data_IF_751229036194
#
_entry.id   IF_751229036194
#
_cell.length_a   1.000
_cell.length_b   1.000
_cell.length_c   1.000
_cell.angle_alpha   90.00
_cell.angle_beta   90.00
_cell.angle_gamma   90.00
#
_symmetry.space_group_name_H-M   'P 1'
#
loop_
_entity.id
_entity.type
_entity.pdbx_description
1 polymer ?
#
# COMPACT_ATOMS: atom_id res chain seq x y z
N UNK A 1 9.03 15.68 -26.87
CA UNK A 1 8.94 14.45 -27.41
C UNK A 1 8.62 13.63 -25.80
N UNK A 2 7.44 12.79 -26.10
CA UNK A 2 7.28 11.87 -24.64
C UNK A 2 8.02 10.77 -24.66
N UNK A 3 8.85 10.61 -23.80
CA UNK A 3 9.72 9.29 -23.69
C UNK A 3 8.91 8.71 -22.64
N UNK A 4 8.63 7.17 -22.58
CA UNK A 4 8.37 6.61 -21.74
C UNK A 4 9.89 5.59 -21.18
N UNK A 5 9.31 5.23 -19.59
CA UNK A 5 10.52 4.29 -18.93
C UNK A 5 9.34 3.39 -18.07
N UNK A 6 10.12 2.43 -17.48
CA UNK A 6 9.26 1.48 -16.52
C UNK A 6 10.32 0.92 -15.43
N UNK A 7 10.01 1.08 -14.34
CA UNK A 7 10.60 0.46 -13.26
C UNK A 7 11.81 1.18 -13.03
N UNK A 8 11.90 2.40 -13.48
CA UNK A 8 13.23 3.59 -13.02
C UNK A 8 13.16 4.10 -11.65
N UNK A 9 13.95 3.89 -10.87
CA UNK A 9 14.13 4.75 -9.95
C UNK A 9 13.77 6.17 -9.26
N UNK A 10 12.89 7.03 -8.65
CA UNK A 10 12.35 7.93 -8.13
C UNK A 10 14.51 8.61 -8.34
N UNK A 11 14.99 8.78 -7.90
CA UNK A 11 16.69 9.15 -8.45
C UNK A 11 16.83 9.44 -9.60
N UNK A 12 16.95 7.83 -10.58
CA UNK A 12 17.38 7.94 -11.92
C UNK A 12 16.78 8.64 -12.52
N UNK A 13 14.82 8.78 -12.77
CA UNK A 13 14.03 9.90 -13.14
C UNK A 13 13.72 10.78 -13.20
N UNK A 14 14.65 11.44 -12.07
CA UNK A 14 14.57 13.31 -11.43
C UNK A 14 15.97 13.38 -11.95
N UNK A 15 16.75 12.90 -11.75
CA UNK A 15 18.46 13.32 -12.87
C UNK A 15 17.89 13.55 -13.85
N UNK A 16 17.30 12.20 -15.19
CA UNK A 16 17.46 12.37 -16.33
C UNK A 16 16.22 13.41 -16.64
N UNK A 17 15.32 13.82 -15.98
CA UNK A 17 14.55 14.89 -16.13
C UNK A 17 14.89 16.37 -16.02
N UNK A 18 16.14 16.56 -15.21
CA UNK A 18 16.81 17.88 -14.72
C UNK A 18 17.57 17.94 -15.70
N UNK A 19 18.92 16.90 -16.34
CA UNK A 19 19.50 17.11 -17.33
C UNK A 19 18.67 17.13 -18.62
N UNK A 20 17.51 17.12 -19.05
CA UNK A 20 16.63 16.98 -19.98
C UNK A 20 15.77 18.68 -20.25
N UNK A 21 15.99 19.25 -18.95
CA UNK A 21 14.75 20.24 -18.43
C UNK A 21 13.44 20.30 -18.87
N UNK A 22 12.74 19.02 -18.34
CA UNK A 22 11.67 18.99 -18.67
C UNK A 22 10.69 18.32 -17.48
N UNK A 23 9.83 18.40 -17.21
CA UNK A 23 8.66 18.12 -16.09
C UNK A 23 8.84 16.26 -16.20
N UNK A 24 8.59 15.22 -14.88
CA UNK A 24 8.05 14.23 -15.10
C UNK A 24 7.11 13.55 -14.33
N UNK A 25 6.75 12.42 -15.06
CA UNK A 25 5.66 11.32 -14.16
C UNK A 25 5.89 10.15 -13.69
N UNK A 26 5.25 9.86 -12.56
CA UNK A 26 5.26 8.74 -11.86
C UNK A 26 3.95 7.89 -12.40
N UNK A 27 3.79 7.17 -12.81
CA UNK A 27 2.73 6.51 -12.68
C UNK A 27 2.23 5.15 -12.45
N UNK A 28 1.78 5.05 -11.57
CA UNK A 28 1.34 4.12 -10.10
C UNK A 28 0.31 2.97 -11.16
N UNK A 29 0.80 1.87 -11.07
CA UNK A 29 -0.27 0.72 -11.85
C UNK A 29 -0.08 -0.46 -10.92
N UNK A 30 -1.59 -1.16 -11.17
CA UNK A 30 -1.46 -2.71 -10.60
C UNK A 30 -1.29 -3.44 -11.64
N UNK A 31 -0.91 -4.56 -11.64
CA UNK A 31 -0.33 -5.96 -12.45
C UNK A 31 -2.06 -6.66 -13.18
N UNK A 32 -2.79 -5.82 -12.99
CA UNK A 32 -4.01 -6.00 -13.60
C UNK A 32 -4.15 -5.01 -14.58
N UNK A 33 -3.80 -3.66 -14.23
CA UNK A 33 -4.19 -2.54 -15.16
C UNK A 33 -3.09 -2.52 -16.46
N UNK A 34 -4.63 -2.22 -17.97
CA UNK A 34 -3.87 -2.13 -19.36
C UNK A 34 -3.91 -0.26 -19.39
N UNK A 35 -1.72 -0.71 -19.39
CA UNK A 35 -1.00 0.62 -19.83
C UNK A 35 -1.24 1.24 -21.46
N UNK A 36 -1.80 0.51 -22.29
CA UNK A 36 -1.71 0.85 -23.30
C UNK A 36 -2.96 1.64 -23.42
N UNK A 37 -4.40 1.11 -22.58
CA UNK A 37 -5.38 2.55 -22.39
C UNK A 37 -4.82 3.07 -21.43
N UNK A 38 -4.17 3.52 -20.55
CA UNK A 38 -3.52 4.58 -20.38
C UNK A 38 -2.73 5.83 -21.19
N UNK A 39 -1.86 4.45 -22.07
CA UNK A 39 -1.19 5.52 -23.16
C UNK A 39 -1.82 6.52 -24.02
N UNK A 40 -3.40 6.11 -24.76
CA UNK A 40 -3.85 6.38 -25.79
C UNK A 40 -4.99 7.54 -24.60
N UNK A 41 -5.62 7.54 -23.70
CA UNK A 41 -6.21 8.60 -23.18
C UNK A 41 -5.44 9.50 -22.13
N UNK A 42 -4.12 9.28 -21.77
CA UNK A 42 -3.58 10.35 -21.07
C UNK A 42 -2.46 11.20 -21.89
N UNK A 43 -1.53 10.27 -22.30
CA UNK A 43 0.01 10.65 -22.71
C UNK A 43 -0.28 11.06 -24.65
N UNK A 44 -1.06 10.33 -25.33
CA UNK A 44 -1.15 10.31 -27.18
C UNK A 44 -1.88 12.11 -27.07
N UNK A 45 -3.04 12.23 -25.82
CA UNK A 45 -3.86 13.48 -25.68
C UNK A 45 -2.49 14.82 -25.71
N UNK A 46 -1.13 14.20 -24.98
CA UNK A 46 -0.12 15.41 -24.53
C UNK A 46 0.98 15.21 -25.00
N UNK A 47 0.74 14.83 -26.66
CA UNK A 47 2.68 14.62 -27.43
C UNK A 47 2.62 16.09 -27.74
N UNK A 48 2.04 17.13 -27.55
CA UNK A 48 2.86 18.56 -27.47
C UNK A 48 3.26 19.19 -26.47
N UNK A 49 3.49 18.56 -24.89
CA UNK A 49 3.78 18.86 -23.54
C UNK A 49 4.99 17.63 -23.41
N UNK A 50 6.18 17.95 -23.98
CA UNK A 50 6.95 17.21 -23.67
C UNK A 50 7.16 16.52 -22.23
N UNK A 51 7.17 15.58 -21.57
CA UNK A 51 7.59 15.17 -20.85
C UNK A 51 8.38 13.86 -20.49
N UNK A 52 8.92 13.20 -19.60
CA UNK A 52 9.10 12.08 -19.42
C UNK A 52 8.10 11.36 -18.46
N UNK A 53 7.76 9.73 -18.72
CA UNK A 53 6.59 8.97 -18.23
C UNK A 53 7.00 7.60 -17.53
N UNK A 54 6.93 7.88 -16.59
CA UNK A 54 7.85 6.19 -15.49
C UNK A 54 6.64 5.55 -15.45
N UNK A 55 6.03 4.47 -15.86
CA UNK A 55 5.40 3.63 -15.06
C UNK A 55 5.86 2.32 -13.92
N UNK A 56 5.00 2.40 -13.01
CA UNK A 56 5.54 1.75 -11.74
C UNK A 56 4.52 0.96 -11.63
N UNK A 57 4.83 -0.30 -11.40
CA UNK A 57 3.93 -1.42 -10.77
C UNK A 57 4.07 -2.00 -9.65
N UNK A 58 2.66 -1.51 -8.94
CA UNK A 58 3.09 -0.72 -7.15
C UNK A 58 2.49 -2.69 -6.52
N UNK A 59 2.26 -3.37 -7.62
CA UNK A 59 2.36 -4.67 -7.22
C UNK A 59 3.47 -5.83 -6.79
N UNK A 60 4.87 -5.15 -7.43
CA UNK A 60 6.12 -5.58 -6.81
C UNK A 60 6.12 -5.38 -5.98
N UNK A 61 7.21 -6.41 -5.02
CA UNK A 61 7.41 -6.35 -3.75
C UNK A 61 8.46 -4.88 -3.34
N UNK A 62 8.95 -4.45 -4.24
CA UNK A 62 9.90 -3.53 -4.25
C UNK A 62 9.41 -2.12 -4.53
N UNK A 63 8.09 -2.11 -5.01
CA UNK A 63 7.54 -0.70 -5.56
C UNK A 63 6.43 -0.70 -4.09
N UNK A 64 5.73 -1.88 -3.59
CA UNK A 64 4.67 -1.85 -2.65
C UNK A 64 4.61 -0.43 -1.37
N UNK A 65 5.46 0.06 -1.18
CA UNK A 65 5.71 1.12 -0.24
C UNK A 65 4.96 2.39 -0.86
N UNK A 66 4.77 2.89 -2.14
CA UNK A 66 3.97 4.21 -2.50
C UNK A 66 2.53 3.55 -2.54
N UNK A 67 2.25 2.39 -2.06
CA UNK A 67 1.14 2.26 -1.65
C UNK A 67 0.61 2.90 0.20
N UNK A 68 1.46 2.34 0.89
CA UNK A 68 1.73 3.12 2.29
C UNK A 68 1.80 4.30 1.73
N UNK A 69 2.33 4.77 1.00
CA UNK A 69 3.34 6.28 1.20
C UNK A 69 1.70 6.74 0.78
N UNK A 70 1.07 6.59 -0.42
CA UNK A 70 0.11 7.74 -0.61
C UNK A 70 -1.54 7.32 -0.27
N UNK A 71 -1.44 6.22 1.36
CA UNK A 71 -2.30 5.61 1.56
C UNK A 71 -3.65 5.02 0.91
N UNK A 72 -3.12 4.13 -0.30
CA UNK A 72 -4.06 3.79 -1.47
C UNK A 72 -3.61 2.33 -2.08
N UNK A 73 -4.51 1.79 -2.25
CA UNK A 73 -4.49 -0.17 -3.05
C UNK A 73 -5.40 0.27 -4.55
N UNK A 74 -5.87 2.18 -4.83
CA UNK A 74 -6.46 1.67 -6.00
C UNK A 74 -5.58 2.78 -7.01
N UNK A 75 -5.12 1.90 -8.42
CA UNK A 75 -4.77 2.39 -9.48
C UNK A 75 -5.63 2.95 -10.39
N UNK A 76 -4.72 3.84 -11.62
CA UNK A 76 -4.04 4.70 -11.27
C UNK A 76 -4.08 5.73 -10.62
N UNK A 77 -3.07 5.56 -10.16
CA UNK A 77 -2.55 7.30 -9.45
C UNK A 77 -1.09 7.96 -10.04
N UNK A 78 -1.07 9.49 -10.72
CA UNK A 78 -0.07 9.72 -11.24
C UNK A 78 0.59 11.01 -10.57
N UNK A 79 1.65 11.15 -10.16
CA UNK A 79 2.25 11.82 -9.60
C UNK A 79 3.63 12.38 -10.66
N UNK A 80 3.05 13.63 -10.61
CA UNK A 80 3.70 14.74 -11.40
C UNK A 80 4.47 15.62 -11.01
N UNK A 81 5.62 15.91 -11.75
CA UNK A 81 6.82 17.02 -10.80
C UNK A 81 6.74 17.77 -12.41
N UNK A 82 7.45 18.95 -11.71
CA UNK A 82 8.09 20.18 -12.29
C UNK A 82 9.60 19.54 -12.98
N UNK A 83 10.33 20.39 -13.51
CA UNK A 83 11.94 20.48 -13.90
C UNK A 83 12.40 20.45 -13.00
N UNK A 84 12.55 21.29 -12.37
CA UNK A 84 13.65 21.35 -10.25
C UNK A 84 13.00 20.28 -9.79
N UNK A 85 11.89 19.48 -10.25
CA UNK A 85 11.98 17.84 -9.24
C UNK A 85 10.48 18.36 -8.29
N UNK A 86 9.90 18.94 -8.26
CA UNK A 86 8.68 19.72 -6.82
C UNK A 86 7.53 19.03 -7.37
N UNK A 87 6.98 18.17 -6.65
CA UNK A 87 5.12 17.43 -7.02
C UNK A 87 4.39 19.08 -7.01
N UNK A 88 4.29 18.67 -8.89
CA UNK A 88 3.09 19.56 -9.19
C UNK A 88 1.79 19.49 -8.84
N UNK A 89 1.13 18.09 -8.90
CA UNK A 89 0.16 17.21 -9.36
C UNK A 89 0.01 15.72 -8.44
N UNK A 90 -1.11 15.68 -8.35
CA UNK A 90 -1.10 13.91 -8.11
C UNK A 90 -2.32 13.62 -8.20
N UNK A 91 -2.94 13.01 -9.03
CA UNK A 91 -4.54 12.58 -10.39
C UNK A 91 -4.32 11.39 -9.99
N UNK A 92 -5.49 10.94 -9.86
CA UNK A 92 -6.30 9.42 -9.25
C UNK A 92 -7.09 9.18 -10.87
N UNK A 93 -6.94 8.16 -11.45
CA UNK A 93 -7.64 7.84 -12.80
C UNK A 93 -7.14 8.48 -14.04
N UNK A 94 -8.05 7.75 -14.80
CA UNK A 94 -7.88 8.22 -16.15
C UNK A 94 -9.37 9.00 -16.88
N UNK A 95 -9.97 9.01 -16.38
CA UNK A 95 -11.20 10.58 -16.87
C UNK A 95 -10.90 11.40 -17.39
N UNK A 96 -11.85 12.19 -18.37
CA UNK A 96 -11.59 13.41 -19.14
C UNK A 96 -10.88 14.58 -17.83
N UNK A 97 -11.82 14.87 -16.54
CA UNK A 97 -11.25 15.00 -15.91
C UNK A 97 -9.93 15.45 -15.29
N UNK A 98 -9.34 13.89 -15.06
CA UNK A 98 -8.02 13.59 -14.76
C UNK A 98 -6.90 13.50 -16.09
N UNK A 99 -7.18 13.61 -17.14
CA UNK A 99 -6.64 14.35 -18.26
C UNK A 99 -6.45 15.61 -18.70
N UNK A 100 -7.36 16.62 -18.01
CA UNK A 100 -7.54 17.72 -18.30
C UNK A 100 -6.25 18.59 -16.78
N UNK A 101 -6.60 17.94 -15.55
CA UNK A 101 -5.51 18.03 -14.62
C UNK A 101 -4.20 17.59 -14.70
N UNK A 102 -3.91 16.83 -15.46
CA UNK A 102 -2.80 16.22 -15.85
C UNK A 102 -2.08 17.07 -16.99
N UNK A 103 -2.79 17.79 -18.19
CA UNK A 103 -2.44 18.13 -18.95
C UNK A 103 -2.01 20.03 -18.92
N UNK A 104 -2.76 20.19 -17.59
CA UNK A 104 -2.17 21.44 -16.89
C UNK A 104 -1.62 21.45 -16.06
N UNK A 105 -0.23 20.45 -15.60
CA UNK A 105 0.15 20.77 -14.91
C UNK A 105 1.54 20.29 -15.38
N UNK A 106 1.30 19.78 -16.85
CA UNK A 106 2.79 19.30 -17.72
C UNK A 106 3.09 20.63 -18.79
N UNK A 107 1.74 21.11 -19.23
CA UNK A 107 1.88 22.44 -19.81
C UNK A 107 2.65 23.28 -19.24
N UNK A 108 3.79 23.95 -20.17
CA UNK A 108 4.49 24.86 -19.94
C UNK A 108 3.47 26.37 -20.14
N UNK A 109 3.00 26.21 -20.67
CA UNK A 109 1.73 27.20 -21.51
C UNK A 109 0.39 27.63 -19.88
N UNK A 110 0.28 26.94 -18.56
CA UNK A 110 -0.27 27.00 -17.59
C UNK A 110 -1.78 27.76 -18.19
N UNK A 111 -2.95 27.60 -19.14
CA UNK A 111 -3.54 28.16 -19.24
C UNK A 111 -5.10 27.35 -19.18
N UNK A 112 -4.80 26.14 -18.36
CA UNK A 112 -6.14 25.48 -17.39
C UNK A 112 -6.59 25.39 -16.20
N UNK A 113 -7.69 24.89 -15.81
CA UNK A 113 -7.71 25.02 -14.40
C UNK A 113 -7.23 23.47 -13.56
N UNK A 114 -6.56 24.22 -12.79
CA UNK A 114 -5.97 23.71 -12.24
C UNK A 114 -6.41 22.87 -11.46
N UNK A 115 -6.79 21.26 -11.09
CA UNK A 115 -7.51 20.74 -10.45
C UNK A 115 -6.49 19.80 -9.47
N UNK A 116 -5.42 20.68 -8.81
CA UNK A 116 -4.83 20.29 -7.96
C UNK A 116 -5.07 18.98 -7.02
N UNK A 117 -4.71 18.13 -6.86
CA UNK A 117 -4.50 16.60 -6.43
C UNK A 117 -5.74 15.99 -6.73
N UNK A 118 -6.33 16.24 -7.66
CA UNK A 118 -7.62 15.75 -8.57
C UNK A 118 -7.79 14.19 -8.20
N UNK A 119 -8.96 14.07 -7.34
CA UNK A 119 -9.40 12.47 -6.77
C UNK A 119 -8.81 11.96 -5.68
N UNK A 120 -7.63 12.82 -5.69
CA UNK A 120 -6.48 12.14 -4.37
C UNK A 120 -7.35 12.14 -3.02
N UNK A 121 -7.87 12.88 -2.37
CA UNK A 121 -8.29 12.84 -0.97
C UNK A 121 -10.01 11.69 -0.75
N UNK A 122 -10.25 11.20 -2.03
CA UNK A 122 -11.40 10.72 -1.80
C UNK A 122 -10.73 9.42 -1.97
N UNK A 123 -9.51 8.99 -2.71
CA UNK A 123 -8.78 7.41 -2.95
C UNK A 123 -7.56 7.42 -1.69
N UNK A 124 -7.15 8.43 -1.32
CA UNK A 124 -6.16 8.13 -0.53
C UNK A 124 -6.82 8.54 1.29
N UNK A 125 -6.07 7.59 1.87
CA UNK A 125 -6.15 7.22 3.21
C UNK A 125 -5.43 8.87 4.23
N UNK A 126 -4.53 9.43 3.34
CA UNK A 126 -4.03 10.09 4.39
C UNK A 126 -4.41 11.15 5.00
N UNK A 127 -4.31 11.25 6.12
CA UNK A 127 -5.41 12.33 6.77
C UNK A 127 -5.18 13.48 6.58
N UNK A 128 -6.58 14.60 6.89
CA UNK A 128 -6.61 15.67 5.91
C UNK A 128 -5.47 16.68 7.19
N UNK A 129 -5.45 16.03 8.32
CA UNK A 129 -4.63 16.99 8.89
C UNK A 129 -2.81 17.08 8.61
N UNK A 130 -2.56 16.78 7.57
CA UNK A 130 -1.68 16.29 6.89
C UNK A 130 -1.88 17.83 5.99
N UNK A 131 -1.72 18.67 6.31
CA UNK A 131 -1.99 20.20 5.66
C UNK A 131 -1.60 20.41 4.08
N UNK A 132 -0.23 19.49 4.00
CA UNK A 132 0.45 19.80 2.72
C UNK A 132 0.87 18.01 2.35
N UNK A 133 -0.20 17.80 1.90
CA UNK A 133 0.03 16.04 1.37
C UNK A 133 1.13 16.12 -0.10
N UNK A 134 1.30 16.90 -0.93
CA UNK A 134 2.41 17.02 -1.55
C UNK A 134 4.23 17.53 -1.24
N UNK A 135 4.09 17.91 -0.12
CA UNK A 135 5.53 17.86 0.89
C UNK A 135 5.48 17.02 1.29
N UNK A 136 4.79 16.48 1.86
CA UNK A 136 4.86 15.24 2.67
C UNK A 136 5.25 13.70 1.55
N UNK A 137 5.01 13.71 0.97
CA UNK A 137 4.76 13.06 -0.39
C UNK A 137 6.38 13.13 -0.46
N UNK A 138 6.53 14.39 -1.09
CA UNK A 138 7.85 14.43 -1.63
C UNK A 138 9.18 14.69 -0.65
N UNK A 139 9.12 14.69 0.49
CA UNK A 139 10.28 14.15 1.95
C UNK A 139 9.84 12.99 1.72
N UNK A 140 9.17 12.02 1.72
CA UNK A 140 9.57 10.65 2.10
C UNK A 140 10.12 9.82 0.72
N UNK A 141 9.99 10.79 -0.44
CA UNK A 141 10.27 10.21 -1.59
C UNK A 141 12.12 10.52 -1.75
N UNK A 142 12.02 12.04 -1.17
CA UNK A 142 13.77 12.51 -1.13
C UNK A 142 14.64 11.61 -0.08
N UNK A 143 14.02 11.13 1.12
CA UNK A 143 14.40 10.38 2.14
C UNK A 143 14.72 9.19 1.80
N UNK A 144 14.53 7.99 0.95
CA UNK A 144 14.40 6.97 0.30
C UNK A 144 15.15 7.00 -0.71
N UNK A 145 15.49 8.24 -1.37
CA UNK A 145 16.17 8.16 -2.49
C UNK A 145 17.70 8.72 -2.40
N UNK A 146 17.72 9.25 -0.91
CA UNK A 146 18.97 10.00 -0.56
C UNK A 146 19.47 8.84 -0.68
N UNK A 147 20.93 8.96 -0.94
CA UNK A 147 22.15 7.46 -0.85
C UNK A 147 23.62 8.54 -0.25
N UNK A 148 23.21 9.89 -0.09
CA UNK A 148 24.53 10.63 0.51
C UNK A 148 24.35 10.57 1.92
N UNK A 149 22.97 10.73 2.69
CA UNK A 149 23.39 10.28 4.02
C UNK A 149 23.33 8.89 4.72
N UNK A 150 23.75 8.61 6.28
CA UNK A 150 23.91 7.63 6.68
C UNK A 150 22.88 7.30 7.32
N UNK A 151 22.66 5.74 7.69
CA UNK A 151 21.56 5.03 8.16
C UNK A 151 20.87 6.19 9.29
N UNK A 152 22.02 7.03 10.32
CA UNK A 152 21.89 7.68 11.76
C UNK A 152 20.79 9.11 11.51
N UNK A 153 21.30 9.51 9.83
CA UNK A 153 20.52 10.63 9.61
C UNK A 153 19.33 10.59 9.19
N UNK A 154 19.18 9.49 8.31
CA UNK A 154 17.88 9.20 8.07
C UNK A 154 17.65 8.36 9.08
N UNK A 155 17.48 7.89 10.17
CA UNK A 155 16.59 7.70 11.27
C UNK A 155 15.90 9.16 11.69
N UNK A 156 16.78 9.86 12.26
CA UNK A 156 16.54 11.20 13.01
C UNK A 156 15.56 12.08 11.51
N UNK A 157 15.85 12.49 9.92
CA UNK A 157 14.76 12.51 9.22
C UNK A 157 13.69 11.96 9.60
N UNK A 158 13.54 10.24 9.40
CA UNK A 158 12.57 9.47 9.70
C UNK A 158 11.56 9.61 11.03
N UNK A 159 12.28 10.13 11.86
CA UNK A 159 11.30 10.32 13.42
C UNK A 159 10.96 11.85 13.56
N UNK A 160 11.62 13.13 13.07
CA UNK A 160 10.97 13.70 12.12
C UNK A 160 9.59 13.91 12.06
N UNK A 161 9.76 13.18 10.58
CA UNK A 161 8.49 13.06 9.89
C UNK A 161 7.66 12.42 10.50
N UNK A 162 7.95 11.29 11.70
CA UNK A 162 6.52 10.19 11.55
C UNK A 162 5.89 11.05 13.28
N UNK A 163 7.07 12.20 13.96
CA UNK A 163 6.54 12.83 14.90
C UNK A 163 5.43 14.10 14.14
N UNK A 164 5.97 14.62 13.19
CA UNK A 164 5.05 15.49 12.64
C UNK A 164 3.21 14.94 11.83
N UNK A 165 3.57 13.82 11.40
CA UNK A 165 2.80 13.45 11.01
C UNK A 165 1.69 12.83 11.67
N UNK A 166 2.27 11.62 12.41
CA UNK A 166 1.43 10.49 12.97
C UNK A 166 1.25 9.49 12.11
N UNK A 167 2.11 9.63 10.97
CA UNK A 167 1.46 9.01 9.77
C UNK A 167 1.99 7.32 9.72
N UNK A 168 1.49 6.15 9.83
CA UNK A 168 1.73 5.07 9.87
C UNK A 168 3.16 4.50 8.70
N UNK A 169 3.34 4.99 7.44
CA UNK A 169 4.60 4.90 6.62
C UNK A 169 5.69 5.52 7.19
N UNK A 170 5.54 6.89 7.84
CA UNK A 170 6.82 7.58 8.46
C UNK A 170 7.11 6.76 9.29
N UNK A 171 6.62 6.50 10.30
CA UNK A 171 6.98 5.40 11.45
C UNK A 171 7.49 3.96 10.90
N UNK A 172 7.11 3.62 9.93
CA UNK A 172 8.19 2.74 9.55
C UNK A 172 8.92 2.84 8.62
N UNK A 173 9.14 3.78 8.17
CA UNK A 173 10.89 4.04 7.44
C UNK A 173 11.66 4.61 9.03
N UNK A 174 11.18 4.64 10.01
CA UNK A 174 11.83 5.00 11.45
C UNK A 174 12.09 3.44 11.89
N UNK A 175 11.42 2.81 11.56
CA UNK A 175 11.78 1.35 11.85
C UNK A 175 13.01 0.68 10.67
N UNK A 176 12.93 0.46 9.55
CA UNK A 176 13.57 0.51 8.54
C UNK A 176 14.94 0.82 8.84
N UNK A 177 15.43 2.07 8.84
CA UNK A 177 16.70 2.77 9.01
C UNK A 177 16.95 2.78 10.68
N UNK A 178 16.19 2.40 11.63
CA UNK A 178 16.62 2.45 12.73
C UNK A 178 17.72 0.90 13.21
N UNK A 179 17.33 -0.01 12.37
CA UNK A 179 17.47 -1.39 12.33
C UNK A 179 19.07 -1.34 12.29
N UNK A 180 19.90 -0.60 11.74
CA UNK A 180 21.40 -0.29 11.49
C UNK A 180 22.19 0.18 12.76
N UNK A 181 21.09 1.20 13.46
CA UNK A 181 21.66 2.21 14.57
C UNK A 181 21.21 1.16 15.84
N UNK A 182 20.29 0.53 15.82
CA UNK A 182 20.32 -0.12 17.45
C UNK A 182 20.20 -1.46 17.36
N UNK A 183 19.91 -2.17 18.89
CA UNK A 183 20.05 -3.41 18.97
C UNK A 183 18.75 -4.38 18.13
N UNK A 184 18.98 -5.42 18.14
CA UNK A 184 17.73 -6.11 17.71
C UNK A 184 16.40 -5.78 18.65
N UNK A 185 17.14 -6.08 20.09
CA UNK A 185 16.04 -6.07 21.18
C UNK A 185 15.48 -4.57 21.08
N UNK A 186 15.98 -3.46 21.32
CA UNK A 186 15.40 -2.25 20.99
C UNK A 186 14.80 -2.23 19.61
N UNK A 187 14.83 -2.53 18.83
CA UNK A 187 13.50 -2.64 17.49
C UNK A 187 12.80 -3.40 17.54
N UNK A 188 12.75 -4.21 17.80
CA UNK A 188 11.69 -5.53 18.29
C UNK A 188 11.28 -4.56 19.17
N UNK A 189 11.54 -4.13 20.25
CA UNK A 189 10.54 -2.99 21.29
C UNK A 189 9.43 -1.78 20.41
N UNK A 190 10.41 -1.14 19.68
CA UNK A 190 9.96 -0.15 19.00
C UNK A 190 8.44 -0.62 17.68
N UNK A 191 8.91 -1.53 17.01
CA UNK A 191 8.07 -2.41 16.05
C UNK A 191 7.08 -2.52 17.06
N UNK A 192 6.58 -3.37 17.89
CA UNK A 192 5.93 -3.90 18.97
C UNK A 192 5.12 -2.59 19.25
N UNK A 193 5.91 -1.55 19.63
CA UNK A 193 5.46 -0.07 19.57
C UNK A 193 4.08 -0.07 18.83
N UNK A 194 4.88 0.31 17.44
CA UNK A 194 4.46 0.70 16.11
C UNK A 194 2.86 0.05 16.34
N UNK A 195 3.07 -1.48 15.99
CA UNK A 195 1.83 -2.45 15.92
C UNK A 195 0.90 -2.29 17.14
N UNK A 196 1.06 -1.84 18.31
CA UNK A 196 0.31 -1.31 19.34
C UNK A 196 -0.41 0.31 18.81
N UNK A 197 0.39 0.93 18.20
CA UNK A 197 -0.44 2.35 18.02
C UNK A 197 -1.26 1.87 16.79
N UNK A 198 -0.99 0.98 15.67
CA UNK A 198 -1.39 1.29 14.28
C UNK A 198 -2.69 0.20 14.81
N UNK A 199 -2.92 -0.98 14.93
CA UNK A 199 -3.30 -2.02 15.29
C UNK A 199 -5.44 -1.51 15.76
N UNK A 200 -5.21 -0.78 16.26
CA UNK A 200 -6.12 -0.02 16.95
C UNK A 200 -7.01 1.69 16.44
N UNK A 201 -6.27 2.18 15.32
CA UNK A 201 -6.19 3.21 15.01
C UNK A 201 -7.13 3.52 14.02
N UNK A 202 -7.50 4.58 13.56
CA UNK A 202 -8.73 5.02 12.63
C UNK A 202 -8.53 4.78 11.35
N UNK A 203 -6.89 4.55 10.84
CA UNK A 203 -6.23 4.92 9.21
C UNK A 203 -7.38 3.22 9.03
N UNK A 204 -7.59 3.75 7.43
CA UNK A 204 -8.05 2.39 6.54
C UNK A 204 -6.99 1.26 7.05
N UNK A 205 -8.08 0.34 7.23
CA UNK A 205 -7.46 -1.09 7.58
C UNK A 205 -6.71 -1.49 6.33
N UNK A 206 -7.71 -1.61 5.34
CA UNK A 206 -7.07 -1.97 4.17
C UNK A 206 -5.65 -1.76 3.55
N UNK A 207 -5.30 -0.84 4.09
CA UNK A 207 -3.63 -0.02 3.60
C UNK A 207 -2.59 -0.03 4.47
N UNK A 208 -3.05 -0.19 5.78
CA UNK A 208 -2.27 -0.19 6.70
C UNK A 208 -2.09 -1.95 7.39
N UNK A 209 -2.81 -2.56 7.73
CA UNK A 209 -2.52 -4.18 7.75
C UNK A 209 -1.43 -4.85 7.06
N UNK A 210 -1.65 -4.44 5.91
CA UNK A 210 -0.17 -5.09 4.75
C UNK A 210 0.88 -4.47 5.14
N UNK A 211 1.33 -3.27 5.86
CA UNK A 211 2.03 -2.90 6.71
C UNK A 211 2.24 -3.05 7.93
N UNK A 212 1.68 -3.34 9.38
CA UNK A 212 1.73 -4.15 10.20
C UNK A 212 1.87 -5.18 9.96
N UNK A 213 1.83 -5.72 8.85
CA UNK A 213 2.27 -7.60 9.13
C UNK A 213 3.62 -7.47 8.35
N UNK A 214 3.90 -6.18 7.56
CA UNK A 214 5.60 -6.45 7.23
C UNK A 214 6.50 -6.19 8.23
N UNK A 215 5.54 -5.25 8.74
CA UNK A 215 6.64 -4.82 10.37
C UNK A 215 6.93 -5.78 11.02
N UNK A 216 5.74 -6.61 11.35
CA UNK A 216 6.16 -7.79 12.10
C UNK A 216 6.76 -9.12 11.48
N UNK A 217 6.60 -8.95 10.47
CA UNK A 217 7.75 -10.09 9.71
C UNK A 217 9.17 -9.10 9.17
N UNK A 218 9.41 -8.04 8.88
CA UNK A 218 10.80 -7.39 9.30
C UNK A 218 11.39 -7.11 10.33
N UNK A 219 10.97 -7.39 11.58
CA UNK A 219 11.69 -7.05 12.47
C UNK A 219 11.01 -8.07 14.12
N UNK A 220 9.91 -8.71 13.89
CA UNK A 220 10.02 -9.54 14.83
C UNK A 220 9.68 -10.86 14.43
N UNK A 221 9.88 -11.08 13.53
CA UNK A 221 10.32 -12.87 13.40
C UNK A 221 11.74 -13.53 13.19
N UNK A 222 12.55 -13.00 13.10
CA UNK A 222 14.04 -13.51 12.80
C UNK A 222 14.11 -14.60 14.10
N UNK A 223 13.25 -14.71 15.01
CA UNK A 223 13.79 -15.44 16.04
C UNK A 223 12.28 -16.29 16.55
N UNK A 224 10.89 -15.57 16.14
CA UNK A 224 9.71 -16.28 16.52
C UNK A 224 8.81 -17.10 15.06
N UNK A 225 8.89 -18.17 14.64
CA UNK A 225 8.01 -18.57 13.70
C UNK A 225 6.74 -17.76 14.07
N UNK A 226 6.04 -17.07 13.27
CA UNK A 226 4.42 -17.02 13.75
C UNK A 226 3.75 -18.64 14.29
N UNK A 227 3.46 -18.67 15.95
CA UNK A 227 2.72 -19.76 16.05
C UNK A 227 1.66 -20.14 15.77
N UNK A 228 0.85 -19.08 14.41
CA UNK A 228 -0.11 -19.62 13.85
C UNK A 228 0.31 -19.28 12.17
N UNK A 229 0.13 -20.98 12.15
CA UNK A 229 -0.11 -20.93 10.32
C UNK A 229 -1.83 -20.77 9.64
N UNK A 230 -1.59 -20.34 9.08
CA UNK A 230 -3.03 -19.94 8.10
C UNK A 230 -2.90 -20.67 6.93
N UNK A 231 -4.22 -21.23 6.92
CA UNK A 231 -4.19 -21.72 5.61
C UNK A 231 -5.71 -21.87 4.91
N UNK A 232 -5.87 -21.41 3.77
CA UNK A 232 -7.01 -20.90 2.76
C UNK A 232 -7.19 -21.66 2.15
N UNK A 233 -8.23 -22.86 2.03
CA UNK A 233 -9.41 -23.20 0.67
C UNK A 233 -10.49 -22.81 0.60
N UNK A 234 -10.83 -22.80 -1.06
CA UNK A 234 -12.10 -22.22 -1.54
C UNK A 234 -12.77 -23.40 -2.18
N UNK A 235 -13.87 -23.25 -2.24
CA UNK A 235 -14.52 -24.90 -2.51
C UNK A 235 -14.52 -25.00 -4.17
N UNK A 236 -14.56 -24.01 -5.17
CA UNK A 236 -14.32 -24.29 -6.83
C UNK A 236 -13.18 -23.26 -6.77
N UNK A 237 -12.68 -23.83 -8.17
CA UNK A 237 -11.46 -22.92 -8.65
C UNK A 237 -12.10 -21.61 -9.54
N UNK A 238 -13.16 -22.01 -10.17
CA UNK A 238 -13.84 -20.21 -11.00
C UNK A 238 -15.08 -20.49 -10.42
N UNK A 239 -15.46 -19.22 -10.43
CA UNK A 239 -17.10 -18.73 -10.19
C UNK A 239 -17.15 -17.92 -11.10
N UNK A 240 -18.67 -17.89 -10.98
CA UNK A 240 -19.48 -16.60 -11.83
C UNK A 240 -19.86 -15.51 -10.99
N UNK A 241 -20.24 -13.87 -12.05
CA UNK A 241 -20.15 -13.06 -11.30
C UNK A 241 -22.05 -13.28 -10.68
N UNK A 242 -22.16 -12.91 -9.00
CA UNK A 242 -23.21 -13.25 -8.39
C UNK A 242 -22.97 -14.53 -7.85
N UNK A 243 -22.37 -15.49 -8.34
CA UNK A 243 -22.33 -16.16 -7.29
C UNK A 243 -21.50 -16.49 -5.51
N UNK A 244 -22.08 -16.86 -4.54
CA UNK A 244 -21.47 -16.33 -3.41
C UNK A 244 -20.55 -17.71 -3.49
N UNK A 245 -19.11 -17.60 -2.46
CA UNK A 245 -17.78 -17.82 -2.49
C UNK A 245 -17.88 -18.68 -1.22
N UNK A 246 -17.84 -19.79 -1.07
CA UNK A 246 -17.64 -19.95 0.47
C UNK A 246 -16.12 -20.23 0.39
N UNK A 247 -15.58 -19.51 1.28
CA UNK A 247 -13.72 -19.79 1.94
C UNK A 247 -14.01 -20.47 3.26
N UNK A 248 -13.06 -20.95 3.90
CA UNK A 248 -12.94 -21.73 4.63
C UNK A 248 -11.16 -21.25 5.29
N UNK A 249 -10.95 -20.63 6.13
CA UNK A 249 -9.74 -20.35 6.62
C UNK A 249 -9.09 -21.18 7.50
N UNK A 250 -8.30 -22.14 7.39
CA UNK A 250 -7.83 -22.87 8.51
C UNK A 250 -6.89 -22.15 9.51
N UNK A 251 -6.87 -21.96 10.94
CA UNK A 251 -5.73 -21.56 11.75
C UNK A 251 -5.37 -22.69 12.70
N UNK A 252 -4.16 -23.17 12.95
CA UNK A 252 -3.15 -24.01 13.63
C UNK A 252 -2.37 -23.19 14.38
N UNK A 253 -2.56 -23.02 15.76
CA UNK A 253 -1.99 -22.95 16.83
C UNK A 253 -0.82 -23.73 16.76
N UNK A 254 0.65 -23.99 16.49
CA UNK A 254 1.72 -24.46 16.23
C UNK A 254 2.26 -23.88 17.44
N UNK A 255 1.65 -23.03 18.80
CA UNK A 255 3.13 -22.97 19.76
C UNK A 255 2.36 -23.49 20.96
N UNK A 256 2.98 -23.56 22.41
CA UNK A 256 3.42 -24.15 23.52
C UNK A 256 2.38 -23.68 24.84
N UNK A 257 1.51 -22.25 23.94
CA UNK A 257 0.60 -21.14 24.88
C UNK A 257 -0.72 -21.39 24.16
N UNK A 258 -1.55 -21.13 25.07
CA UNK A 258 -3.07 -20.31 24.22
C UNK A 258 -3.09 -19.12 23.33
N UNK A 259 -3.09 -18.89 22.08
CA UNK A 259 -3.60 -17.86 21.85
C UNK A 259 -5.05 -17.31 21.34
N UNK A 260 -4.86 -16.25 21.65
CA UNK A 260 -6.50 -15.50 21.92
C UNK A 260 -6.24 -14.84 20.10
N UNK A 261 -7.33 -15.24 19.36
CA UNK A 261 -7.91 -14.29 18.50
C UNK A 261 -8.47 -12.92 18.92
N UNK A 262 -7.86 -11.93 19.12
CA UNK A 262 -8.35 -10.49 19.64
C UNK A 262 -9.63 -9.89 18.20
N UNK A 263 -9.45 -10.49 17.22
CA UNK A 263 -9.99 -9.44 16.33
C UNK A 263 -9.56 -9.74 14.41
N UNK A 264 -11.07 -10.00 13.79
CA UNK A 264 -10.45 -10.55 12.41
C UNK A 264 -11.40 -8.94 11.47
N UNK A 265 -10.38 -9.13 10.48
CA UNK A 265 -10.56 -8.10 9.43
C UNK A 265 -10.60 -8.10 7.91
N UNK A 266 -11.44 -8.08 6.75
CA UNK A 266 -11.43 -8.58 5.82
C UNK A 266 -10.79 -7.03 5.08
N UNK A 267 -9.76 -7.77 3.56
CA UNK A 267 -9.57 -6.15 3.09
C UNK A 267 -10.78 -5.44 2.41
N UNK A 268 -11.81 -6.70 2.03
CA UNK A 268 -12.88 -6.38 1.56
C UNK A 268 -14.09 -6.49 2.00
N UNK A 269 -15.33 -5.66 1.98
CA UNK A 269 -16.97 -5.60 2.29
C UNK A 269 -17.06 -6.62 1.93
N UNK A 270 -16.93 -7.41 0.54
CA UNK A 270 -17.36 -8.60 0.15
C UNK A 270 -17.23 -9.82 0.92
N UNK A 271 -16.43 -9.67 1.50
CA UNK A 271 -16.50 -11.46 2.31
C UNK A 271 -16.86 -10.50 3.86
N UNK A 272 -17.21 -11.40 4.18
CA UNK A 272 -17.96 -12.11 5.58
C UNK A 272 -17.96 -12.83 6.41
N UNK A 273 -17.84 -12.65 7.41
CA UNK A 273 -17.64 -14.19 8.39
C UNK A 273 -19.26 -14.66 8.47
N UNK A 274 -19.16 -16.43 8.41
CA UNK A 274 -20.45 -17.02 8.64
C UNK A 274 -20.34 -17.93 9.98
N UNK A 275 -21.62 -18.29 10.51
CA UNK A 275 -22.58 -16.81 10.51
C UNK A 275 -22.32 -15.63 11.03
N UNK A 276 -23.24 -14.76 10.45
CA UNK A 276 -22.93 -13.52 11.03
C UNK A 276 -23.37 -13.24 12.57
N UNK A 277 -22.59 -12.69 12.97
CA UNK A 277 -22.57 -12.01 14.43
C UNK A 277 -22.53 -13.21 15.60
N UNK A 278 -21.81 -13.88 14.86
CA UNK A 278 -21.00 -15.22 16.41
C UNK A 278 -19.94 -14.70 16.82
N UNK A 279 -19.85 -14.48 17.82
CA UNK A 279 -18.74 -14.52 18.95
C UNK A 279 -17.70 -15.89 18.35
N UNK A 280 -16.60 -14.99 17.34
CA UNK A 280 -15.73 -16.16 16.90
C UNK A 280 -15.12 -16.80 18.14
N UNK A 281 -14.75 -18.46 17.81
CA UNK A 281 -13.65 -18.58 18.94
C UNK A 281 -12.45 -17.87 19.89
N UNK A 282 -12.42 -17.19 20.51
CA UNK A 282 -11.30 -16.35 20.78
C UNK A 282 -10.55 -16.87 20.85
N UNK A 283 -9.94 -18.02 21.85
CA UNK A 283 -8.67 -19.01 21.94
C UNK A 283 -9.00 -20.00 21.47
N UNK A 284 -7.62 -20.42 20.75
CA UNK A 284 -6.43 -21.51 20.54
C UNK A 284 -5.54 -22.31 21.13
N UNK A 285 -6.17 -23.49 21.73
CA UNK A 285 -5.19 -24.26 22.63
C UNK A 285 -3.94 -24.64 21.70
N UNK A 286 -2.56 -24.80 22.24
CA UNK A 286 -1.87 -25.39 21.66
C UNK A 286 -1.67 -26.63 20.91
N UNK A 287 -1.06 -26.86 19.75
CA UNK A 287 -1.28 -27.58 18.48
C UNK A 287 -2.98 -27.72 18.01
N UNK A 288 -3.58 -26.85 18.73
CA UNK A 288 -5.10 -26.97 18.27
C UNK A 288 -5.46 -26.33 16.83
N UNK A 289 -6.25 -26.68 15.72
CA UNK A 289 -6.51 -26.59 14.66
C UNK A 289 -7.98 -25.99 14.63
N UNK A 290 -8.36 -24.93 14.31
CA UNK A 290 -9.61 -24.01 14.23
C UNK A 290 -10.08 -23.77 12.68
N UNK A 291 -11.50 -23.98 12.59
CA UNK A 291 -11.64 -23.49 10.74
C UNK A 291 -12.61 -22.47 11.08
N UNK A 292 -12.24 -21.06 10.34
CA UNK A 292 -13.47 -19.50 10.03
C UNK A 292 -13.98 -20.29 8.78
N UNK A 293 -14.90 -19.99 8.53
CA UNK A 293 -15.81 -20.07 7.59
C UNK A 293 -16.17 -18.48 6.93
N UNK A 294 -16.12 -18.22 5.83
CA UNK A 294 -16.33 -16.87 5.41
C UNK A 294 -17.06 -17.23 3.60
N UNK A 295 -18.08 -15.97 3.41
CA UNK A 295 -18.63 -15.84 2.28
C UNK A 295 -18.22 -14.77 1.44
N UNK A 296 -17.90 -14.87 0.29
CA UNK A 296 -17.51 -13.83 -0.14
C UNK A 296 -18.78 -13.37 -1.81
N UNK A 297 -19.24 -12.26 -1.86
CA UNK A 297 -20.12 -12.19 -2.94
C UNK A 297 -19.38 -11.34 -4.28
N UNK A 298 -19.78 -11.58 -5.16
CA UNK A 298 -18.60 -11.32 -6.44
C UNK A 298 -19.58 -10.22 -6.92
N UNK A 299 -18.76 -8.97 -7.14
CA UNK A 299 -19.33 -7.53 -7.97
C UNK A 299 -19.19 -7.62 -9.11
N UNK A 300 -17.66 -7.81 -9.15
CA UNK A 300 -16.87 -7.98 -10.98
C UNK A 300 -16.01 -9.34 -11.36
N UNK A 301 -16.02 -9.47 -12.62
CA UNK A 301 -15.24 -10.27 -13.21
C UNK A 301 -13.79 -10.38 -13.35
N UNK A 302 -12.79 -11.35 -13.00
CA UNK A 302 -11.15 -10.56 -13.06
C UNK A 302 -10.64 -12.14 -11.98
N UNK A 303 -9.42 -11.53 -11.73
CA UNK A 303 -8.58 -12.20 -10.59
C UNK A 303 -8.98 -11.38 -9.11
N UNK A 304 -9.60 -11.45 -8.52
CA UNK A 304 -9.45 -11.00 -6.99
C UNK A 304 -8.38 -11.31 -6.14
N UNK A 305 -8.05 -10.60 -5.67
CA UNK A 305 -6.79 -10.73 -4.41
C UNK A 305 -7.03 -10.10 -3.16
N UNK A 306 -7.92 -10.91 -2.10
CA UNK A 306 -8.34 -10.42 -0.92
C UNK A 306 -6.75 -11.07 0.20
N UNK A 307 -7.13 -10.33 1.31
CA UNK A 307 -6.78 -10.92 2.79
C UNK A 307 -7.64 -10.80 3.52
N UNK A 308 -7.60 -11.56 4.64
CA UNK A 308 -8.32 -11.85 5.95
C UNK A 308 -7.19 -11.47 7.05
N UNK A 309 -7.28 -10.84 8.00
CA UNK A 309 -6.35 -10.22 8.54
C UNK A 309 -7.23 -10.82 10.21
N UNK A 310 -6.17 -12.15 10.76
CA UNK A 310 -6.32 -12.28 12.18
C UNK A 310 -5.32 -11.54 13.31
N UNK A 311 -6.06 -10.65 14.04
CA UNK A 311 -5.27 -10.16 15.39
C UNK A 311 -5.34 -10.96 16.50
N UNK A 312 -3.72 -11.16 16.92
CA UNK A 312 -4.17 -12.18 17.90
C UNK A 312 -2.55 -11.62 19.71
N UNK A 313 -2.77 -12.20 20.53
CA UNK A 313 -1.83 -11.34 21.28
C UNK A 313 -0.66 -12.54 21.33
N UNK A 314 -0.20 -13.01 19.97
CA UNK A 314 1.14 -13.68 20.11
C UNK A 314 2.07 -12.29 19.61
N UNK A 315 3.25 -12.63 20.04
CA UNK A 315 4.64 -12.01 19.53
C UNK A 315 4.71 -11.54 18.10
N UNK A 316 3.81 -12.33 17.20
CA UNK A 316 3.23 -11.61 16.04
C UNK A 316 2.34 -11.34 15.97
N UNK A 317 1.48 -10.21 16.47
CA UNK A 317 0.12 -10.14 16.04
C UNK A 317 -0.96 -10.29 15.46
N UNK A 318 -0.37 -10.95 14.03
CA UNK A 318 -0.79 -10.52 12.85
C UNK A 318 -0.75 -11.82 12.48
N UNK A 319 -2.28 -12.54 12.09
CA UNK A 319 -1.75 -14.01 10.93
C UNK A 319 -2.68 -13.13 9.79
N UNK A 320 -2.23 -13.81 8.22
CA UNK A 320 -3.08 -13.32 7.38
C UNK A 320 -3.62 -14.42 6.45
N UNK A 321 -4.55 -14.51 5.85
CA UNK A 321 -4.97 -15.50 5.03
C UNK A 321 -4.98 -15.11 3.97
N UNK A 322 -4.65 -15.13 2.60
CA UNK A 322 -4.59 -14.67 1.54
C UNK A 322 -5.71 -14.97 0.52
N UNK A 323 -6.87 -14.62 0.43
CA UNK A 323 -7.96 -15.50 -0.53
C UNK A 323 -7.27 -14.82 -2.06
N UNK A 324 -7.59 -15.63 -3.03
CA UNK A 324 -7.39 -15.63 -4.38
C UNK A 324 -8.15 -16.51 -5.27
N UNK A 325 -8.58 -15.77 -5.71
CA UNK A 325 -10.33 -16.04 -6.73
C UNK A 325 -9.96 -15.59 -8.55
N UNK A 326 -9.94 -17.11 -8.96
CA UNK A 326 -10.53 -16.81 -10.62
C UNK A 326 -11.76 -16.50 -11.00
N UNK A 327 -12.14 -15.88 -11.95
CA UNK A 327 -13.53 -15.69 -12.57
C UNK A 327 -13.94 -15.72 -13.97
N UNK A 328 -14.51 -16.72 -14.33
CA UNK A 328 -15.04 -16.39 -15.70
C UNK A 328 -16.71 -15.80 -15.96
N UNK A 329 -16.49 -15.04 -17.26
CA UNK A 329 -17.98 -14.16 -17.11
C UNK A 329 -19.12 -15.37 -17.17
#
# INVERSE_FOLDING_TARGET
>A
MNVLRNEVSFKHIKEEASLNGSGYCIVLVDDDYDIQYYKSKIIDKNEGNPCLWNFVNVDRPENYWYKWLLGTWKSPFTIIFDNDGQIENIVFGTSEYACKSIESAISSRGKGIIYKNFGFARNSDIPDCIENADEFIYNHLQLISDTACTYCEKYLKADSLAHISGYPFSSYLKLCYGRHIFSKNSIAKMACGFIDKYIGATYSKITYSSLIQRVSEDFLTENSQTLIDTKVRIAKKHYRIGDEVPITVTITNNGEDDISIEKIETTCSCIKMVPENRNYRRIIRPHETINYLFSMELESSGKVYHEIYFYTNSPAPLATAAVKVFFEQ
#
